data_IF_238108135769
#
_entry.id   IF_238108135769
#
_cell.length_a   1.000
_cell.length_b   1.000
_cell.length_c   1.000
_cell.angle_alpha   90.00
_cell.angle_beta   90.00
_cell.angle_gamma   90.00
#
_symmetry.space_group_name_H-M   'P 1'
#
loop_
_entity.id
_entity.type
_entity.pdbx_description
1 polymer ?
#
# COMPACT_ATOMS: atom_id res chain seq x y z
N UNK A 1 5.04 7.07 19.41
CA UNK A 1 4.26 6.34 19.00
C UNK A 1 4.30 6.30 17.47
N UNK A 2 4.82 6.70 16.81
CA UNK A 2 4.96 6.56 15.02
C UNK A 2 5.46 5.39 15.08
N UNK A 3 6.14 4.55 15.70
CA UNK A 3 6.66 3.40 15.74
C UNK A 3 6.33 2.43 15.90
N UNK A 4 5.49 2.53 17.20
CA UNK A 4 4.16 1.94 17.20
C UNK A 4 2.98 1.47 16.17
N UNK A 5 2.71 2.46 16.07
CA UNK A 5 1.72 2.40 15.06
C UNK A 5 2.15 1.44 13.26
N UNK A 6 3.66 1.68 13.10
CA UNK A 6 4.18 0.91 12.12
C UNK A 6 4.11 -0.09 12.68
N UNK A 7 4.59 -0.71 13.65
CA UNK A 7 4.73 -2.21 14.29
C UNK A 7 3.18 -2.94 14.01
N UNK A 8 2.43 -2.14 14.33
CA UNK A 8 1.05 -2.79 14.88
C UNK A 8 0.59 -2.96 13.43
N UNK A 9 0.91 -2.09 12.47
CA UNK A 9 0.76 -2.46 10.99
C UNK A 9 0.91 -3.55 10.28
N UNK A 10 2.40 -3.72 10.38
CA UNK A 10 3.10 -5.08 10.00
C UNK A 10 2.48 -6.14 10.45
N UNK A 11 1.93 -6.23 12.32
CA UNK A 11 1.21 -7.40 12.76
C UNK A 11 -0.16 -7.67 11.68
N UNK A 12 -0.90 -6.36 12.08
CA UNK A 12 -2.19 -6.64 11.59
C UNK A 12 -2.33 -7.37 10.06
N UNK A 13 -1.47 -6.68 8.90
CA UNK A 13 -1.23 -6.87 7.37
C UNK A 13 -0.62 -8.14 7.72
N UNK A 14 0.59 -9.03 7.90
CA UNK A 14 0.68 -10.20 8.48
C UNK A 14 -0.10 -11.24 8.65
N UNK A 15 -1.31 -10.99 9.86
CA UNK A 15 -1.94 -11.54 10.56
C UNK A 15 -3.43 -11.93 9.10
N UNK A 16 -3.57 -11.03 8.05
CA UNK A 16 -4.46 -10.89 7.30
C UNK A 16 -4.03 -11.64 6.22
N UNK A 17 -3.02 -11.65 6.17
CA UNK A 17 -2.30 -12.92 4.63
C UNK A 17 -2.06 -13.84 4.77
N UNK A 18 -1.93 -14.25 6.36
CA UNK A 18 -1.75 -15.57 7.09
C UNK A 18 -2.87 -16.05 7.08
N UNK A 19 -4.15 -15.61 7.04
CA UNK A 19 -5.42 -15.72 7.13
C UNK A 19 -6.07 -16.67 5.77
N UNK A 20 -5.63 -15.17 5.12
CA UNK A 20 -6.11 -15.16 3.36
C UNK A 20 -5.32 -16.47 3.19
N UNK A 21 -4.55 -16.77 3.27
CA UNK A 21 -3.55 -17.98 2.83
C UNK A 21 -4.27 -19.39 3.54
N UNK A 22 -4.41 -19.40 4.65
CA UNK A 22 -4.95 -20.84 4.71
C UNK A 22 -6.64 -20.49 4.75
N UNK A 23 -7.56 -19.69 3.73
CA UNK A 23 -8.84 -19.44 3.66
C UNK A 23 -8.94 -20.07 1.82
N UNK A 24 -7.63 -19.94 1.26
CA UNK A 24 -7.28 -19.99 -0.39
C UNK A 24 -6.78 -21.47 -0.42
N UNK A 25 -5.52 -21.96 0.84
CA UNK A 25 -4.79 -23.43 0.64
C UNK A 25 -4.10 -22.70 -0.05
N UNK A 26 -3.53 -21.49 -0.12
CA UNK A 26 -2.27 -21.34 -1.02
C UNK A 26 -0.91 -21.53 -0.04
N UNK A 27 -0.23 -21.77 -0.63
CA UNK A 27 1.05 -21.91 0.49
C UNK A 27 1.72 -20.10 1.29
N UNK A 28 1.79 -20.35 2.54
CA UNK A 28 2.09 -19.08 3.30
C UNK A 28 3.01 -17.73 2.48
N UNK A 29 4.43 -18.67 2.02
CA UNK A 29 5.16 -18.15 0.80
C UNK A 29 4.74 -17.57 -0.17
N UNK A 30 4.15 -17.76 -1.36
CA UNK A 30 2.99 -17.03 -2.09
C UNK A 30 2.33 -16.07 -2.25
N UNK A 31 1.20 -16.12 -0.81
CA UNK A 31 0.47 -15.32 -0.41
C UNK A 31 1.27 -14.45 0.55
N UNK A 32 2.78 -14.59 1.01
CA UNK A 32 3.33 -13.47 1.62
C UNK A 32 3.70 -12.51 1.17
N UNK A 33 4.67 -12.36 -0.32
CA UNK A 33 4.79 -11.38 -1.22
C UNK A 33 3.58 -10.79 -2.11
N UNK A 34 2.89 -11.94 -2.15
CA UNK A 34 1.60 -11.22 -3.25
C UNK A 34 0.62 -10.54 -2.63
N UNK A 35 0.30 -10.61 -1.36
CA UNK A 35 -0.67 -10.42 -0.07
C UNK A 35 -0.09 -8.86 -0.16
N UNK A 36 1.48 -9.01 1.04
CA UNK A 36 2.00 -7.55 1.12
C UNK A 36 1.80 -6.70 -0.47
N UNK A 37 2.44 -6.85 -1.67
CA UNK A 37 2.28 -6.14 -2.63
C UNK A 37 0.90 -5.56 -2.92
N UNK A 38 -0.43 -6.75 -2.78
CA UNK A 38 -1.61 -6.05 -3.02
C UNK A 38 -2.24 -5.36 -2.36
N UNK A 39 -1.95 -5.21 -1.29
CA UNK A 39 -2.27 -4.18 0.36
C UNK A 39 -1.53 -3.26 -0.31
N UNK A 40 -0.12 -2.85 -0.37
CA UNK A 40 0.70 -1.93 -0.85
C UNK A 40 -0.35 -1.33 -1.83
N UNK A 41 -0.94 -1.96 -3.09
CA UNK A 41 -1.25 -1.50 -4.49
C UNK A 41 -2.19 -0.82 -4.34
N UNK A 42 -2.74 -1.11 -3.23
CA UNK A 42 -4.57 -1.04 -2.86
C UNK A 42 -4.68 0.36 -2.49
N UNK A 43 -4.08 0.63 -1.30
CA UNK A 43 -3.76 1.61 -0.37
C UNK A 43 -2.95 2.52 -1.36
N UNK A 44 -2.17 2.55 -2.61
CA UNK A 44 -1.88 3.49 -3.13
C UNK A 44 -2.73 3.74 -4.30
N UNK A 45 -3.57 3.39 -4.41
CA UNK A 45 -4.69 3.46 -5.94
C UNK A 45 -5.61 4.23 -5.17
N UNK A 46 -5.98 3.91 -3.94
CA UNK A 46 -6.96 4.47 -3.00
C UNK A 46 -6.53 6.02 -2.87
N UNK A 47 -4.81 6.58 -2.65
CA UNK A 47 -4.56 8.06 -2.55
C UNK A 47 -4.58 8.55 -3.61
N UNK A 48 -4.35 7.78 -4.71
CA UNK A 48 -4.12 8.63 -5.93
C UNK A 48 -5.28 9.06 -6.50
N UNK A 49 -6.23 8.10 -6.68
CA UNK A 49 -7.46 8.49 -6.68
C UNK A 49 -8.52 9.33 -5.94
N UNK A 50 -7.88 9.41 -4.43
CA UNK A 50 -8.67 11.14 -4.26
C UNK A 50 -8.03 12.00 -4.23
N UNK A 51 -6.52 12.04 -4.81
CA UNK A 51 -5.87 13.28 -5.09
C UNK A 51 -6.28 13.50 -6.79
N UNK A 52 -6.04 12.45 -7.23
CA UNK A 52 -7.11 12.78 -8.55
C UNK A 52 -8.47 13.71 -8.74
N UNK A 53 -9.31 13.25 -7.98
CA UNK A 53 -10.71 13.62 -7.52
C UNK A 53 -10.61 15.16 -7.08
N UNK A 54 -10.02 15.58 -6.01
CA UNK A 54 -9.40 16.52 -5.17
C UNK A 54 -9.17 17.59 -6.40
N UNK A 55 -8.26 17.08 -7.15
CA UNK A 55 -7.64 18.19 -8.37
C UNK A 55 -8.63 18.58 -9.65
N UNK A 56 -9.21 17.53 -9.91
CA UNK A 56 -10.68 17.72 -10.58
C UNK A 56 -11.57 18.61 -10.42
N UNK A 57 -12.42 18.53 -8.88
CA UNK A 57 -12.68 19.49 -8.13
C UNK A 57 -12.73 20.92 -8.46
N UNK A 58 -10.92 20.74 -8.10
CA UNK A 58 -10.50 22.05 -7.49
C UNK A 58 -10.41 23.05 -9.37
N UNK A 59 -10.36 22.11 -10.29
CA UNK A 59 -9.89 22.23 -11.90
C UNK A 59 -11.40 22.95 -11.78
N UNK A 60 -12.64 21.99 -11.77
CA UNK A 60 -13.91 22.52 -12.23
C UNK A 60 -14.46 24.05 -11.63
N UNK A 61 -14.43 23.76 -10.63
CA UNK A 61 -14.99 24.74 -9.40
C UNK A 61 -14.18 25.92 -9.98
N UNK A 62 -12.44 26.23 -10.31
CA UNK A 62 -12.29 27.48 -10.52
C UNK A 62 -12.81 27.78 -12.18
N UNK A 63 -13.18 26.47 -12.83
CA UNK A 63 -13.67 27.07 -14.33
C UNK A 63 -14.96 27.60 -14.47
N UNK A 64 -15.65 26.46 -13.77
CA UNK A 64 -16.94 27.35 -13.93
C UNK A 64 -17.41 28.35 -12.64
N UNK A 65 -17.36 28.48 -11.80
CA UNK A 65 -17.78 29.59 -10.85
C UNK A 65 -16.19 30.67 -10.79
N UNK A 66 -15.26 30.25 -10.97
CA UNK A 66 -14.44 31.44 -11.03
C UNK A 66 -13.94 31.28 -9.19
N UNK A 67 -14.77 30.60 -8.28
CA UNK A 67 -14.07 30.23 -7.05
C UNK A 67 -12.97 29.17 -6.99
N UNK A 68 -11.96 29.88 -6.41
CA UNK A 68 -10.93 28.65 -6.25
C UNK A 68 -11.47 27.83 -4.92
N UNK A 69 -11.53 26.79 -4.83
CA UNK A 69 -11.54 25.78 -3.80
C UNK A 69 -10.20 24.60 -3.10
N UNK A 70 -9.33 24.80 -3.56
CA UNK A 70 -7.84 24.67 -3.36
C UNK A 70 -6.84 24.42 -4.33
N UNK A 71 -5.94 24.19 -3.93
CA UNK A 71 -4.68 24.45 -5.21
C UNK A 71 -4.73 23.27 -5.81
N UNK A 72 -4.05 22.81 -7.41
CA UNK A 72 -4.37 21.56 -7.97
C UNK A 72 -3.27 21.45 -7.63
N UNK A 73 -2.79 20.02 -7.05
CA UNK A 73 -1.23 19.76 -6.75
C UNK A 73 -1.22 18.04 -7.21
N UNK A 74 0.28 17.70 -7.84
CA UNK A 74 0.28 16.60 -8.30
C UNK A 74 0.49 15.52 -7.30
N UNK A 75 0.08 14.45 -7.07
CA UNK A 75 0.02 13.31 -6.66
C UNK A 75 1.20 13.02 -5.74
N UNK A 76 1.34 12.84 -4.62
CA UNK A 76 2.17 13.08 -3.51
C UNK A 76 2.35 12.08 -2.35
N UNK A 77 2.76 10.76 -2.68
CA UNK A 77 2.92 9.96 -1.14
C UNK A 77 3.42 10.41 -0.57
N UNK A 78 2.38 10.66 0.90
CA UNK A 78 2.66 11.24 2.11
C UNK A 78 3.46 9.65 2.91
N UNK A 79 4.88 9.65 3.49
CA UNK A 79 4.85 9.32 3.80
C UNK A 79 4.72 8.79 5.56
N UNK A 80 3.28 8.31 5.84
CA UNK A 80 3.08 8.06 6.55
C UNK A 80 3.43 6.94 7.40
N UNK A 81 3.81 6.38 8.87
CA UNK A 81 3.72 5.26 9.55
C UNK A 81 2.71 4.20 8.83
N UNK A 82 1.87 3.89 8.84
CA UNK A 82 0.84 2.60 7.41
C UNK A 82 2.13 2.42 6.83
N UNK A 83 1.98 3.86 5.45
CA UNK A 83 2.57 3.60 4.48
C UNK A 83 4.11 2.48 4.98
N UNK A 84 5.00 3.35 5.87
CA UNK A 84 6.59 2.69 6.21
C UNK A 84 6.12 1.29 6.28
N UNK A 85 5.13 1.19 6.95
CA UNK A 85 4.87 -0.34 7.48
C UNK A 85 4.57 -1.55 6.56
N UNK A 86 3.84 -0.83 5.47
CA UNK A 86 2.92 -1.75 4.44
C UNK A 86 4.21 -1.93 3.36
N UNK A 87 4.94 -0.73 2.71
CA UNK A 87 6.06 -0.85 1.90
C UNK A 87 7.32 -1.74 2.72
N UNK A 88 7.46 -1.71 4.15
CA UNK A 88 8.64 -2.60 5.06
C UNK A 88 8.37 -3.99 4.74
N UNK A 89 6.64 -4.46 5.01
CA UNK A 89 6.07 -5.40 4.39
C UNK A 89 6.72 -6.00 3.06
N UNK A 90 6.24 -5.32 2.03
CA UNK A 90 6.82 -5.61 0.83
C UNK A 90 8.02 -6.09 0.65
N UNK A 91 9.06 -4.96 1.09
CA UNK A 91 10.18 -5.06 1.34
C UNK A 91 10.89 -6.45 1.69
N UNK A 92 10.77 -6.71 2.95
CA UNK A 92 11.27 -7.93 3.63
C UNK A 92 9.66 -9.56 2.94
N UNK A 93 8.85 -9.42 2.55
CA UNK A 93 7.81 -10.32 1.74
C UNK A 93 9.59 -10.72 0.92
N UNK A 94 9.66 -9.68 -0.57
CA UNK A 94 10.50 -9.83 -1.54
C UNK A 94 11.86 -10.62 -1.12
N UNK A 95 12.50 -10.07 0.17
CA UNK A 95 13.89 -10.45 0.16
C UNK A 95 13.75 -12.24 0.81
N UNK A 96 12.62 -12.35 1.33
CA UNK A 96 12.43 -13.66 1.79
C UNK A 96 11.87 -14.70 0.55
N UNK A 97 11.33 -14.16 -0.17
CA UNK A 97 11.27 -14.71 -1.24
C UNK A 97 11.81 -15.16 -2.33
N UNK A 98 12.84 -13.97 -2.36
CA UNK A 98 14.12 -14.72 -3.19
C UNK A 98 15.02 -15.46 -2.22
N UNK A 99 15.42 -15.60 -0.89
CA UNK A 99 15.80 -16.24 -0.63
C UNK A 99 15.36 -18.02 -0.36
N UNK A 100 14.37 -17.85 -0.48
CA UNK A 100 13.20 -19.61 -0.20
C UNK A 100 13.09 -19.80 -1.33
N UNK A 101 13.22 -19.21 -2.67
CA UNK A 101 13.26 -19.84 -4.05
C UNK A 101 14.54 -19.86 -4.66
N UNK A 102 15.57 -19.34 -4.15
CA UNK A 102 16.90 -19.41 -4.30
C UNK A 102 17.33 -20.55 -4.91
N UNK A 103 17.84 -21.65 -4.03
CA UNK A 103 17.91 -22.80 -4.20
C UNK A 103 16.80 -24.09 -5.14
N UNK A 104 15.92 -23.47 -6.00
CA UNK A 104 15.63 -24.15 -7.14
C UNK A 104 16.37 -23.62 -8.36
N UNK A 105 16.98 -22.65 -8.46
CA UNK A 105 17.59 -21.97 -9.31
C UNK A 105 19.14 -22.29 -9.76
N UNK A 106 19.70 -23.25 -8.59
CA UNK A 106 21.06 -23.57 -8.10
C UNK A 106 21.02 -25.01 -8.81
#
# INVERSE_FOLDING_TARGET
MKIVKLCLTIILELAGIYLFSKMVGWSFMESFFLGSLAIFAIIWLIIMSIYRNNNMDHAVNKNLTGVETGEIRPFQIVFTPYIAGTLSLVVISLIISIVYYLPYFT
#
